data_IF_820223431400
#
_entry.id   IF_820223431400
#
_cell.length_a   1.000
_cell.length_b   1.000
_cell.length_c   1.000
_cell.angle_alpha   90.00
_cell.angle_beta   90.00
_cell.angle_gamma   90.00
#
_symmetry.space_group_name_H-M   'P 1'
#
loop_
_entity.id
_entity.type
_entity.pdbx_description
1 polymer ?
#
# COMPACT_ATOMS: atom_id res chain seq x y z
N UNK A 1 -31.34 5.01 -18.17
CA UNK A 1 -29.95 3.66 -16.99
C UNK A 1 -29.88 3.91 -15.90
N UNK A 2 -31.46 4.10 -15.01
CA UNK A 2 -31.09 3.76 -13.79
C UNK A 2 -31.31 2.28 -13.14
N UNK A 3 -31.63 1.07 -13.44
CA UNK A 3 -32.16 -0.12 -13.17
C UNK A 3 -31.26 -0.40 -12.27
N UNK A 4 -29.67 -0.43 -12.06
CA UNK A 4 -28.65 -1.25 -11.00
C UNK A 4 -28.54 -0.65 -10.20
N UNK A 5 -29.67 0.36 -9.37
CA UNK A 5 -29.09 0.51 -8.14
C UNK A 5 -30.39 -0.23 -6.88
N UNK A 6 -31.21 -0.42 -7.75
CA UNK A 6 -32.66 -0.94 -7.20
C UNK A 6 -32.31 -2.27 -7.03
N UNK A 7 -31.50 -2.94 -7.17
CA UNK A 7 -31.60 -4.61 -7.65
C UNK A 7 -30.67 -4.78 -6.58
N UNK A 8 -29.46 -3.94 -6.75
CA UNK A 8 -28.61 -3.99 -5.49
C UNK A 8 -29.11 -4.05 -4.31
N UNK A 9 -30.06 -3.07 -3.77
CA UNK A 9 -30.29 -3.31 -2.96
C UNK A 9 -31.93 -3.63 -2.06
N UNK A 10 -31.92 -4.80 -3.25
CA UNK A 10 -33.08 -5.88 -2.97
C UNK A 10 -32.73 -7.09 -2.50
N UNK A 11 -31.45 -7.06 -3.19
CA UNK A 11 -30.24 -8.53 -2.84
C UNK A 11 -29.84 -8.53 -1.56
N UNK A 12 -29.33 -7.43 -1.27
CA UNK A 12 -29.15 -6.81 0.54
C UNK A 12 -30.36 -7.22 1.30
N UNK A 13 -31.63 -6.96 1.17
CA UNK A 13 -32.48 -7.15 1.85
C UNK A 13 -32.90 -8.39 2.47
N UNK A 14 -31.73 -9.84 1.46
CA UNK A 14 -32.10 -11.00 1.95
C UNK A 14 -31.02 -11.79 2.73
N UNK A 15 -30.40 -10.95 3.21
CA UNK A 15 -28.85 -11.73 3.95
C UNK A 15 -29.79 -12.11 5.34
N UNK A 16 -29.44 -13.42 5.38
CA UNK A 16 -30.02 -13.92 6.76
C UNK A 16 -28.97 -13.54 7.91
N UNK A 17 -29.86 -12.80 9.24
CA UNK A 17 -28.58 -12.03 10.26
C UNK A 17 -27.67 -13.31 10.24
N UNK A 18 -26.40 -13.42 10.28
CA UNK A 18 -25.29 -14.10 11.13
C UNK A 18 -25.22 -13.56 12.59
N UNK A 19 -24.80 -14.79 13.29
CA UNK A 19 -24.31 -14.09 14.97
C UNK A 19 -23.30 -13.96 14.98
N UNK A 20 -22.57 -13.47 15.79
CA UNK A 20 -21.17 -13.06 16.33
C UNK A 20 -20.28 -14.09 15.69
N UNK A 21 -20.51 -15.33 16.37
CA UNK A 21 -19.60 -16.42 16.05
C UNK A 21 -20.12 -16.76 14.56
N UNK A 22 -20.92 -17.13 14.01
CA UNK A 22 -20.68 -17.25 12.52
C UNK A 22 -19.98 -15.88 11.86
N UNK A 23 -20.41 -14.68 12.46
CA UNK A 23 -19.48 -13.68 11.48
C UNK A 23 -17.81 -13.88 11.83
N UNK A 24 -17.37 -14.16 13.02
CA UNK A 24 -16.05 -15.04 13.64
C UNK A 24 -15.63 -16.08 12.76
N UNK A 25 -16.69 -17.02 12.11
CA UNK A 25 -15.67 -18.40 11.81
C UNK A 25 -15.38 -17.84 10.14
N UNK A 26 -16.40 -17.42 9.31
CA UNK A 26 -16.95 -16.60 7.93
C UNK A 26 -14.88 -15.58 8.15
N UNK A 27 -14.92 -14.96 8.78
CA UNK A 27 -13.12 -14.25 9.17
C UNK A 27 -12.15 -14.95 9.07
N UNK A 28 -12.06 -16.11 9.89
CA UNK A 28 -11.36 -17.55 10.15
C UNK A 28 -10.90 -18.24 8.83
N UNK A 29 -12.28 -18.59 7.62
CA UNK A 29 -12.10 -18.70 6.59
C UNK A 29 -11.19 -18.48 4.96
N UNK A 30 -11.69 -17.00 5.77
CA UNK A 30 -10.94 -15.55 4.59
C UNK A 30 -9.39 -15.62 5.28
N UNK A 31 -8.87 -15.92 6.21
CA UNK A 31 -7.61 -15.93 6.65
C UNK A 31 -6.16 -15.70 5.63
N UNK A 32 -6.09 -16.91 4.44
CA UNK A 32 -5.55 -16.30 3.44
C UNK A 32 -5.41 -15.48 2.71
N UNK A 33 -6.54 -14.60 2.74
CA UNK A 33 -6.69 -13.58 1.93
C UNK A 33 -6.38 -12.82 2.69
N UNK A 34 -5.92 -12.50 3.87
CA UNK A 34 -4.96 -11.17 4.84
C UNK A 34 -3.29 -11.69 4.89
N UNK A 35 -3.12 -10.45 4.24
CA UNK A 35 -1.69 -9.95 3.72
C UNK A 35 -0.77 -10.57 5.19
N UNK A 36 0.41 -11.45 4.31
CA UNK A 36 1.53 -12.16 5.61
C UNK A 36 1.85 -11.26 6.79
N UNK A 37 2.12 -9.78 6.33
CA UNK A 37 2.12 -9.24 7.79
C UNK A 37 1.22 -8.43 8.85
N UNK A 38 0.03 -8.59 8.08
CA UNK A 38 -1.22 -8.34 9.23
C UNK A 38 -2.18 -9.66 9.63
N UNK A 39 -1.56 -10.90 9.43
CA UNK A 39 -1.90 -12.16 10.26
C UNK A 39 -1.45 -12.26 11.74
N UNK A 40 -0.53 -11.64 12.44
CA UNK A 40 -0.62 -11.14 14.14
C UNK A 40 -1.40 -10.17 14.05
N UNK A 41 -1.86 -8.88 13.51
CA UNK A 41 -2.87 -8.08 14.30
C UNK A 41 -4.26 -9.15 13.46
N UNK A 42 -4.02 -9.38 12.90
CA UNK A 42 -5.78 -10.30 12.14
C UNK A 42 -5.88 -11.49 13.70
N UNK A 43 -4.74 -12.52 14.04
CA UNK A 43 -5.38 -13.27 14.85
C UNK A 43 -5.63 -12.27 16.23
N UNK A 44 -5.01 -11.63 16.77
CA UNK A 44 -5.32 -11.01 17.71
C UNK A 44 -6.70 -10.21 17.50
N UNK A 45 -6.95 -9.60 16.44
CA UNK A 45 -8.51 -8.96 16.26
C UNK A 45 -9.77 -10.46 16.64
N UNK A 46 -8.95 -11.28 16.31
CA UNK A 46 -10.16 -12.47 16.03
C UNK A 46 -9.95 -12.96 18.00
N UNK A 47 -8.82 -12.87 18.59
CA UNK A 47 -8.66 -13.31 19.71
C UNK A 47 -9.70 -12.16 21.27
N UNK A 48 -9.80 -10.92 20.84
CA UNK A 48 -11.03 -9.56 20.83
C UNK A 48 -12.06 -9.80 20.66
N UNK A 49 -12.45 -10.81 19.63
CA UNK A 49 -14.23 -11.06 19.32
C UNK A 49 -14.73 -11.87 19.82
N UNK A 50 -13.64 -13.07 19.65
CA UNK A 50 -14.21 -14.43 20.59
C UNK A 50 -14.47 -14.21 21.70
N UNK A 51 -13.04 -13.28 22.90
CA UNK A 51 -13.58 -12.71 24.28
C UNK A 51 -15.08 -12.38 24.28
N UNK A 52 -15.70 -11.37 23.56
CA UNK A 52 -17.23 -10.90 23.70
C UNK A 52 -17.93 -11.59 23.05
N UNK A 53 -17.72 -12.73 22.63
CA UNK A 53 -18.94 -13.72 21.96
C UNK A 53 -19.32 -15.02 22.79
N UNK A 54 -17.99 -14.49 23.85
CA UNK A 54 -18.20 -16.25 24.83
C UNK A 54 -18.59 -15.34 26.21
N UNK A 55 -18.52 -13.88 26.35
CA UNK A 55 -18.59 -13.09 28.07
C UNK A 55 -20.24 -12.81 27.97
N UNK A 56 -21.23 -12.85 26.77
CA UNK A 56 -22.51 -12.43 27.15
C UNK A 56 -22.59 -13.10 26.16
N UNK A 57 -24.02 -13.67 26.21
CA UNK A 57 -25.34 -14.48 25.55
C UNK A 57 -25.85 -13.81 24.16
N UNK A 58 -24.73 -13.02 23.02
CA UNK A 58 -25.14 -12.20 22.58
C UNK A 58 -25.38 -12.66 21.55
N UNK A 59 -27.00 -12.03 20.95
CA UNK A 59 -27.27 -12.45 19.64
C UNK A 59 -26.79 -11.06 18.72
N UNK A 60 -25.80 -10.91 18.03
CA UNK A 60 -25.08 -9.62 17.60
C UNK A 60 -25.42 -10.23 16.03
N UNK A 61 -26.69 -9.48 15.56
CA UNK A 61 -26.89 -9.72 13.71
C UNK A 61 -26.10 -9.17 13.29
N UNK A 62 -25.54 -9.09 12.53
CA UNK A 62 -25.11 -8.28 11.39
C UNK A 62 -25.45 -8.47 10.31
N UNK A 63 -26.60 -7.06 9.96
CA UNK A 63 -27.05 -6.58 8.97
C UNK A 63 -26.43 -6.03 7.84
N UNK A 64 -25.40 -6.33 6.93
CA UNK A 64 -25.17 -6.06 5.62
C UNK A 64 -23.97 -7.20 5.03
N UNK A 65 -23.82 -6.67 4.04
CA UNK A 65 -22.98 -7.49 2.80
C UNK A 65 -21.32 -7.51 3.66
N UNK A 66 -21.13 -9.02 3.41
CA UNK A 66 -20.10 -9.51 3.73
C UNK A 66 -18.86 -8.58 4.03
N UNK A 67 -18.78 -7.44 3.20
CA UNK A 67 -17.54 -6.84 3.40
C UNK A 67 -17.84 -5.19 4.13
N UNK A 68 -18.90 -5.20 4.89
CA UNK A 68 -19.24 -4.17 5.01
C UNK A 68 -20.55 -4.27 6.85
N UNK A 69 -19.91 -4.67 7.68
CA UNK A 69 -20.26 -4.72 8.98
C UNK A 69 -21.03 -3.63 9.58
N UNK A 70 -22.13 -3.66 9.14
CA UNK A 70 -23.47 -2.20 10.21
C UNK A 70 -24.14 -2.97 11.00
N UNK A 71 -24.04 -2.82 12.21
CA UNK A 71 -24.83 -3.02 13.41
C UNK A 71 -26.26 -2.87 14.02
N UNK A 72 -27.06 -3.44 13.87
CA UNK A 72 -28.41 -2.84 13.93
C UNK A 72 -29.07 -2.17 15.40
N UNK A 73 -29.19 -1.28 15.73
CA UNK A 73 -29.35 -0.35 16.59
C UNK A 73 -30.32 -0.78 17.61
N UNK A 74 -31.70 -1.85 17.18
CA UNK A 74 -32.90 -2.08 18.31
C UNK A 74 -32.68 -2.82 19.73
N UNK A 75 -31.91 -2.68 20.27
CA UNK A 75 -31.57 -3.76 21.63
C UNK A 75 -30.42 -2.71 22.07
N UNK A 76 -31.25 -1.80 23.27
CA UNK A 76 -30.55 -2.29 24.89
C UNK A 76 -28.78 -2.58 24.91
N UNK A 77 -28.54 -3.68 24.73
CA UNK A 77 -27.37 -4.46 24.98
C UNK A 77 -26.58 -4.63 23.61
N UNK A 78 -27.07 -4.29 22.27
CA UNK A 78 -26.91 -4.07 20.28
C UNK A 78 -25.94 -3.13 20.51
N UNK A 79 -26.34 -1.93 21.25
CA UNK A 79 -26.37 -0.15 21.41
C UNK A 79 -24.63 -0.25 21.76
N UNK A 80 -24.40 -1.10 23.27
CA UNK A 80 -23.18 -1.18 23.80
C UNK A 80 -22.56 -2.43 23.22
N UNK A 81 -23.09 -3.45 22.72
CA UNK A 81 -22.08 -4.27 21.97
C UNK A 81 -21.42 -3.42 19.91
N UNK A 82 -22.03 -2.88 19.82
CA UNK A 82 -21.92 -1.70 18.78
C UNK A 82 -20.42 -1.16 18.72
N UNK A 83 -20.31 -0.43 19.73
CA UNK A 83 -19.45 0.01 20.50
C UNK A 83 -18.25 -0.36 20.98
N UNK A 84 -18.49 -1.54 21.44
CA UNK A 84 -17.44 -2.89 21.75
C UNK A 84 -16.18 -3.13 20.69
N UNK A 85 -17.44 -3.33 19.57
CA UNK A 85 -17.15 -4.34 18.26
C UNK A 85 -16.63 -3.02 17.73
N UNK A 86 -17.01 -1.68 17.36
CA UNK A 86 -16.80 -0.37 16.97
C UNK A 86 -14.89 -0.18 17.16
N UNK A 87 -14.95 -0.53 18.78
CA UNK A 87 -13.59 -0.52 19.15
C UNK A 87 -12.78 -1.13 19.35
N UNK A 88 -12.73 -2.40 18.78
CA UNK A 88 -12.34 -3.53 18.30
C UNK A 88 -11.55 -3.48 16.95
N UNK A 89 -12.51 -3.04 15.75
CA UNK A 89 -12.22 -2.78 14.67
C UNK A 89 -10.93 -1.33 14.27
N UNK A 90 -11.65 -0.47 15.15
CA UNK A 90 -10.76 0.68 15.15
C UNK A 90 -9.31 0.48 15.52
N UNK A 91 -9.42 -0.42 16.80
CA UNK A 91 -7.66 -0.65 17.60
C UNK A 91 -7.12 -1.60 16.39
N UNK A 92 -8.13 -2.32 15.73
CA UNK A 92 -7.31 -3.24 14.62
C UNK A 92 -6.94 -2.43 13.38
N UNK A 93 -7.72 -1.55 13.09
CA UNK A 93 -7.33 -0.88 11.53
C UNK A 93 -6.16 0.26 11.59
N UNK A 94 -6.09 0.83 13.09
CA UNK A 94 -5.33 1.35 13.27
C UNK A 94 -3.52 0.80 13.42
N UNK A 95 -3.90 -0.59 14.12
CA UNK A 95 -2.37 -1.64 13.85
C UNK A 95 -2.56 -1.36 12.02
N UNK A 96 -3.09 -2.25 11.51
CA UNK A 96 -3.02 -2.62 10.52
C UNK A 96 -2.08 -1.65 9.37
N UNK A 97 -3.18 -0.34 9.54
CA UNK A 97 -2.18 1.22 9.10
C UNK A 97 -1.02 1.67 9.30
N UNK A 98 -0.88 0.68 10.05
CA UNK A 98 1.53 1.36 10.50
C UNK A 98 1.88 -0.38 10.73
N UNK A 99 1.60 -1.15 10.07
CA UNK A 99 1.99 -2.25 9.90
C UNK A 99 1.88 -2.66 8.38
N UNK A 100 3.18 -3.13 8.16
CA UNK A 100 4.02 -3.90 6.80
C UNK A 100 3.16 -4.45 6.44
N UNK A 101 2.12 -4.63 5.19
CA UNK A 101 1.04 -5.98 4.91
C UNK A 101 2.37 -7.50 4.38
N UNK A 102 3.65 -7.18 3.83
CA UNK A 102 3.97 -8.05 3.82
C UNK A 102 5.16 -8.83 5.06
N UNK A 103 5.93 -8.01 5.61
CA UNK A 103 6.84 -8.41 6.59
C UNK A 103 6.41 -8.06 8.73
N UNK A 104 5.15 -7.73 8.27
CA UNK A 104 4.93 -6.97 9.84
C UNK A 104 5.38 -6.21 10.85
N UNK A 105 6.67 -5.33 9.83
CA UNK A 105 7.25 -4.12 10.76
C UNK A 105 6.70 -3.24 10.45
N UNK A 106 6.93 -2.06 11.53
CA UNK A 106 6.65 -0.82 11.24
C UNK A 106 6.40 -0.39 9.72
N UNK A 107 5.14 -0.05 9.50
CA UNK A 107 4.94 0.36 8.09
C UNK A 107 4.87 2.09 7.64
N UNK A 108 4.20 2.39 6.63
CA UNK A 108 3.69 3.73 6.21
C UNK A 108 2.89 3.49 5.40
N UNK A 109 1.42 4.65 5.02
CA UNK A 109 0.70 3.96 3.62
C UNK A 109 2.35 4.72 2.31
N UNK A 110 2.08 3.82 1.40
CA UNK A 110 3.06 4.09 0.08
C UNK A 110 1.96 3.88 -1.02
N UNK A 111 2.38 4.53 -2.09
CA UNK A 111 1.59 4.00 -3.47
C UNK A 111 2.44 3.39 -4.20
N UNK A 112 1.67 2.35 -4.33
CA UNK A 112 2.39 1.19 -5.59
C UNK A 112 1.80 1.15 -6.63
N UNK A 113 1.66 1.73 -8.10
CA UNK A 113 1.43 1.76 -8.67
C UNK A 113 -0.23 2.61 -8.64
N UNK A 114 -1.47 1.65 -9.01
CA UNK A 114 -2.17 2.14 -8.68
C UNK A 114 -3.14 1.81 -7.37
N UNK A 115 -2.16 1.16 -6.62
CA UNK A 115 -2.65 0.05 -5.53
C UNK A 115 -2.15 1.16 -4.53
N UNK A 116 -2.40 1.64 -2.82
CA UNK A 116 -2.44 2.15 -1.85
C UNK A 116 -2.02 0.45 -0.88
N UNK A 117 -0.68 0.60 -0.34
CA UNK A 117 -0.55 -0.61 0.86
C UNK A 117 0.55 -0.05 1.95
N UNK A 118 0.29 -0.23 3.02
CA UNK A 118 1.16 -0.20 4.26
C UNK A 118 2.61 -0.55 4.07
N UNK A 119 3.44 -0.13 4.07
CA UNK A 119 4.59 -1.10 3.84
C UNK A 119 6.03 -0.70 4.48
N UNK A 120 6.75 -1.07 5.04
CA UNK A 120 8.28 -0.62 5.62
C UNK A 120 8.82 -0.34 4.43
N UNK A 121 10.38 0.10 4.67
CA UNK A 121 10.88 0.95 3.60
C UNK A 121 11.32 0.00 3.33
N UNK A 122 12.13 -1.16 3.53
CA UNK A 122 12.51 -2.21 2.62
C UNK A 122 11.93 -2.88 2.28
N UNK A 123 10.70 -3.24 2.04
CA UNK A 123 9.01 -3.87 1.41
C UNK A 123 9.17 -3.02 0.16
N UNK A 124 8.79 -1.64 0.86
CA UNK A 124 8.80 -0.35 -0.17
C UNK A 124 9.84 -0.54 -1.40
N UNK A 125 10.62 -0.80 -1.08
CA UNK A 125 12.25 -0.15 -1.69
C UNK A 125 12.30 -1.65 -2.98
N UNK A 126 11.94 -2.75 -2.52
CA UNK A 126 11.97 -4.35 -3.35
C UNK A 126 10.89 -4.12 -4.27
N UNK A 127 9.82 -3.18 -4.45
CA UNK A 127 8.66 -3.34 -5.29
C UNK A 127 8.90 -2.07 -6.44
N UNK A 128 9.61 -0.94 -5.25
CA UNK A 128 9.75 0.21 -6.18
C UNK A 128 10.59 0.78 -7.27
N UNK A 129 11.79 -0.05 -6.44
CA UNK A 129 13.63 0.17 -7.54
C UNK A 129 13.19 -0.45 -8.67
N UNK A 130 12.65 -1.71 -9.09
CA UNK A 130 12.56 -2.26 -10.46
C UNK A 130 11.98 -1.50 -11.41
N UNK A 131 10.67 -0.71 -10.79
CA UNK A 131 9.98 0.68 -11.83
C UNK A 131 10.86 1.52 -12.18
N UNK A 132 11.11 2.02 -11.03
CA UNK A 132 12.05 3.62 -11.18
C UNK A 132 13.56 3.12 -11.44
N UNK A 133 14.29 2.03 -11.82
CA UNK A 133 14.98 1.29 -12.74
C UNK A 133 14.60 1.19 -14.01
N UNK A 134 13.87 0.74 -14.23
CA UNK A 134 13.03 0.78 -15.64
C UNK A 134 12.63 2.04 -16.10
N UNK A 135 12.07 2.68 -15.58
CA UNK A 135 11.86 4.28 -15.85
C UNK A 135 13.37 4.67 -16.26
N UNK A 136 14.19 4.64 -15.66
CA UNK A 136 15.29 5.40 -15.69
C UNK A 136 15.89 5.32 -17.00
N UNK A 137 16.21 3.81 -16.86
CA UNK A 137 16.44 3.15 -18.17
C UNK A 137 16.42 3.69 -19.66
N UNK A 138 14.64 3.83 -19.90
CA UNK A 138 14.16 4.43 -20.69
C UNK A 138 14.12 5.78 -20.95
N UNK A 139 14.48 5.92 -20.19
CA UNK A 139 14.90 8.05 -20.18
C UNK A 139 16.14 7.91 -20.45
N UNK A 140 17.13 7.07 -20.57
CA UNK A 140 18.26 7.03 -21.16
C UNK A 140 17.96 6.72 -22.76
N UNK A 141 17.28 5.96 -22.81
CA UNK A 141 17.30 5.56 -24.15
C UNK A 141 16.20 6.28 -25.18
N UNK A 142 15.20 6.49 -24.66
CA UNK A 142 14.75 8.22 -25.28
C UNK A 142 15.66 9.16 -25.65
N UNK A 143 16.69 9.21 -25.06
CA UNK A 143 17.82 10.18 -24.81
C UNK A 143 19.06 9.51 -25.91
N UNK A 144 19.33 8.52 -26.33
CA UNK A 144 20.48 8.05 -27.02
C UNK A 144 20.48 8.87 -28.40
N UNK A 145 19.37 9.17 -28.37
CA UNK A 145 19.47 10.29 -30.25
C UNK A 145 20.47 11.26 -29.85
N UNK A 146 20.88 11.77 -29.20
CA UNK A 146 21.69 13.06 -28.80
C UNK A 146 22.50 12.56 -27.67
N UNK A 147 23.89 12.67 -27.65
CA UNK A 147 24.64 12.62 -26.77
C UNK A 147 25.31 14.02 -26.23
N UNK A 148 24.11 15.17 -26.24
CA UNK A 148 24.49 15.76 -25.72
C UNK A 148 23.34 16.60 -24.80
N UNK A 149 22.54 15.87 -24.64
CA UNK A 149 21.25 15.71 -23.61
C UNK A 149 21.64 15.81 -22.28
N UNK A 150 21.06 16.58 -21.46
CA UNK A 150 21.10 16.06 -19.92
C UNK A 150 19.75 15.88 -18.93
N UNK A 151 20.03 14.79 -18.22
CA UNK A 151 18.74 14.60 -17.82
C UNK A 151 19.19 15.13 -16.17
N UNK A 152 17.89 15.76 -15.76
CA UNK A 152 17.85 16.86 -14.92
C UNK A 152 17.75 16.00 -13.34
N UNK A 153 17.97 16.27 -12.26
CA UNK A 153 17.73 15.36 -11.17
C UNK A 153 16.42 15.39 -10.62
N UNK A 154 15.40 16.20 -11.26
CA UNK A 154 14.35 16.24 -10.91
C UNK A 154 13.06 14.91 -11.18
N UNK A 155 13.92 14.69 -13.18
CA UNK A 155 13.38 13.57 -13.83
C UNK A 155 13.73 12.39 -13.37
N UNK A 156 14.97 12.05 -12.62
CA UNK A 156 15.47 11.04 -11.87
C UNK A 156 14.59 10.41 -10.81
N UNK A 157 13.94 9.42 -10.85
CA UNK A 157 13.31 8.51 -9.83
C UNK A 157 13.93 8.89 -8.46
N UNK A 158 12.97 9.34 -7.30
CA UNK A 158 13.73 9.36 -6.11
C UNK A 158 14.83 8.42 -5.21
N UNK A 159 14.53 6.76 -5.69
CA UNK A 159 15.34 5.85 -5.25
C UNK A 159 16.90 5.59 -5.93
N UNK A 160 16.38 6.19 -7.29
CA UNK A 160 17.43 6.13 -7.75
C UNK A 160 18.76 6.75 -7.80
N UNK A 161 18.08 8.18 -7.37
CA UNK A 161 19.03 9.24 -7.19
C UNK A 161 19.80 9.10 -6.44
N UNK A 162 19.59 8.36 -5.03
CA UNK A 162 20.00 8.18 -4.23
C UNK A 162 21.25 6.73 -4.20
N UNK A 163 21.12 5.85 -5.68
CA UNK A 163 22.25 5.09 -6.08
C UNK A 163 22.91 5.67 -7.01
N UNK A 164 22.85 6.65 -7.88
CA UNK A 164 23.96 7.26 -8.50
C UNK A 164 25.21 7.89 -7.47
N UNK A 165 26.20 7.33 -8.08
CA UNK A 165 27.39 8.00 -7.59
C UNK A 165 27.10 8.80 -7.12
N UNK A 166 28.24 9.96 -6.62
CA UNK A 166 28.08 11.93 -6.18
C UNK A 166 28.88 12.23 -7.62
N UNK A 167 29.84 11.58 -7.94
CA UNK A 167 30.55 12.37 -9.13
C UNK A 167 29.83 12.17 -10.33
N UNK A 168 29.24 11.45 -10.17
CA UNK A 168 27.97 11.55 -11.65
C UNK A 168 27.48 12.65 -11.54
N UNK A 169 26.93 13.34 -10.70
CA UNK A 169 26.39 15.18 -10.69
C UNK A 169 27.12 15.82 -10.83
N UNK A 170 26.78 16.52 -11.72
CA UNK A 170 26.93 18.13 -12.44
C UNK A 170 25.57 18.85 -11.73
N UNK A 171 26.82 20.17 -11.20
CA UNK A 171 25.47 20.90 -11.22
C UNK A 171 25.44 22.31 -12.04
N UNK A 172 24.39 22.92 -12.39
CA UNK A 172 24.26 24.08 -13.64
C UNK A 172 23.87 25.21 -12.35
N UNK A 173 24.37 26.58 -12.54
CA UNK A 173 23.61 27.58 -11.97
C UNK A 173 23.08 28.91 -12.93
N UNK A 174 21.64 28.95 -13.21
CA UNK A 174 21.39 30.18 -13.92
C UNK A 174 20.60 30.96 -12.84
N UNK A 175 20.83 32.44 -13.86
CA UNK A 175 19.75 33.04 -13.20
C UNK A 175 18.67 33.34 -13.53
N UNK A 176 17.35 33.60 -12.85
CA UNK A 176 16.28 33.42 -13.39
C UNK A 176 15.92 35.19 -14.13
N UNK A 177 15.52 35.00 -15.25
CA UNK A 177 15.70 35.94 -15.67
C UNK A 177 14.22 37.38 -15.34
N UNK A 178 13.52 36.95 -14.39
CA UNK A 178 12.19 37.81 -13.87
C UNK A 178 12.92 38.42 -11.96
N UNK A 179 13.62 37.05 -12.06
CA UNK A 179 13.68 37.28 -10.41
C UNK A 179 15.04 38.03 -9.66
N UNK A 180 16.30 37.91 -10.75
CA UNK A 180 17.73 37.72 -10.56
C UNK A 180 18.10 36.52 -9.24
N UNK A 181 17.13 35.77 -9.43
CA UNK A 181 17.38 34.66 -8.10
C UNK A 181 18.24 33.53 -8.96
N UNK A 182 19.51 33.17 -8.02
CA UNK A 182 20.24 31.94 -8.74
C UNK A 182 19.79 30.61 -8.30
N UNK A 183 19.66 30.05 -9.41
CA UNK A 183 18.59 28.35 -9.07
C UNK A 183 19.93 27.94 -9.57
N UNK A 184 20.24 26.80 -8.41
CA UNK A 184 21.20 25.53 -8.64
C UNK A 184 20.50 24.37 -8.95
N UNK A 185 21.01 23.89 -10.23
CA UNK A 185 20.05 22.57 -10.62
C UNK A 185 21.13 21.40 -10.74
N UNK A 186 20.91 20.34 -10.43
CA UNK A 186 21.62 18.97 -10.69
C UNK A 186 21.35 18.86 -11.74
N UNK A 187 22.13 17.72 -12.44
CA UNK A 187 22.18 17.08 -13.57
C UNK A 187 23.19 15.81 -13.98
N UNK A 188 22.72 15.10 -14.82
CA UNK A 188 23.07 13.72 -15.03
C UNK A 188 23.47 13.95 -16.67
N UNK A 189 25.08 13.63 -17.25
CA UNK A 189 24.67 13.51 -18.71
C UNK A 189 24.09 11.74 -19.16
N UNK A 190 23.65 11.92 -20.00
CA UNK A 190 22.59 10.73 -20.80
C UNK A 190 24.10 9.99 -20.76
N UNK A 191 25.65 10.11 -21.46
CA UNK A 191 26.26 8.61 -21.46
C UNK A 191 26.66 8.48 -20.14
N UNK A 192 27.36 9.29 -19.19
CA UNK A 192 27.60 8.85 -17.89
C UNK A 192 26.32 7.87 -17.47
N UNK A 193 25.11 8.32 -17.01
CA UNK A 193 24.07 7.78 -16.45
C UNK A 193 23.83 5.83 -17.56
N UNK A 194 24.10 6.07 -18.64
CA UNK A 194 24.17 4.68 -19.87
C UNK A 194 24.74 3.88 -19.36
N UNK A 195 26.21 3.94 -18.69
CA UNK A 195 27.15 3.56 -18.45
C UNK A 195 26.38 2.53 -16.77
N UNK A 196 25.65 2.99 -16.84
CA UNK A 196 25.12 2.61 -15.42
C UNK A 196 23.99 1.76 -15.80
N UNK A 197 23.35 1.60 -16.89
CA UNK A 197 22.25 0.38 -17.33
C UNK A 197 21.99 -0.61 -16.64
N UNK A 198 23.75 -1.54 -17.14
CA UNK A 198 24.06 -2.71 -16.94
C UNK A 198 23.92 -2.94 -15.33
N UNK A 199 23.59 -1.88 -14.44
CA UNK A 199 23.83 -2.08 -13.08
C UNK A 199 22.54 -2.05 -12.26
N UNK A 200 22.08 -0.94 -13.41
CA UNK A 200 20.25 -0.77 -12.61
C UNK A 200 19.46 -2.06 -13.18
N UNK A 201 19.68 -2.63 -14.45
CA UNK A 201 19.21 -3.72 -14.50
C UNK A 201 19.46 -5.00 -13.72
N UNK A 202 20.92 -5.31 -13.36
CA UNK A 202 20.88 -6.37 -12.57
C UNK A 202 20.32 -5.93 -11.40
N UNK A 203 20.64 -4.67 -10.69
CA UNK A 203 19.01 -4.41 -9.99
C UNK A 203 17.80 -4.59 -9.68
N UNK A 204 17.48 -4.61 -10.93
CA UNK A 204 16.06 -4.60 -10.99
C UNK A 204 15.64 -6.16 -10.96
N UNK A 205 16.22 -7.27 -11.41
CA UNK A 205 16.22 -8.20 -11.88
C UNK A 205 16.67 -9.18 -10.27
N UNK A 206 17.23 -8.62 -9.45
CA UNK A 206 17.55 -8.86 -8.05
C UNK A 206 16.47 -8.72 -7.16
N UNK A 207 16.04 -7.86 -7.42
CA UNK A 207 14.66 -6.95 -6.53
C UNK A 207 13.64 -7.79 -7.10
N UNK A 208 12.97 -8.66 -8.38
CA UNK A 208 11.75 -8.92 -9.19
C UNK A 208 12.21 -10.50 -8.53
N UNK A 209 13.36 -10.86 -8.09
CA UNK A 209 13.68 -12.55 -7.56
C UNK A 209 13.45 -12.29 -6.45
N UNK A 210 13.65 -11.10 -5.72
CA UNK A 210 13.30 -11.27 -4.06
C UNK A 210 11.29 -11.07 -3.94
N UNK A 211 10.97 -10.51 -4.81
CA UNK A 211 9.14 -10.29 -4.81
C UNK A 211 8.79 -11.82 -5.27
N UNK A 212 9.25 -12.35 -6.23
CA UNK A 212 8.79 -13.82 -6.83
C UNK A 212 8.74 -14.80 -5.80
N UNK A 213 10.07 -14.98 -4.61
CA UNK A 213 10.07 -15.59 -3.59
C UNK A 213 9.15 -15.77 -2.67
N UNK A 214 8.61 -14.46 -2.90
CA UNK A 214 7.40 -14.23 -1.29
C UNK A 214 6.15 -14.61 -1.90
N UNK A 215 5.51 -15.10 -3.28
CA UNK A 215 4.14 -15.39 -3.46
C UNK A 215 4.08 -16.84 -3.36
#
# INVERSE_FOLDING_TARGET
MESNNATHQLEMSRATPLTLREAIANLEERRERIPRGWRQPFEKLLIDLRSVAFTRGSQCIPTGPQDALQIDPFTQTAVEMGRVLDGIFRKARARCSSTCEECGRRGKGRQLGFKRSVLCPACFARHSIPRQARRTRFLVDAAKANERLVILEPEIPALIRHLLPVELWRTFRFQQPKNHAAITMRYVNTAALAELCPRLETLENKCQELVGEMH
#
